data_IF_242190468557
#
_entry.id   IF_242190468557
#
_cell.length_a   1.000
_cell.length_b   1.000
_cell.length_c   1.000
_cell.angle_alpha   90.00
_cell.angle_beta   90.00
_cell.angle_gamma   90.00
#
_symmetry.space_group_name_H-M   'P 1'
#
loop_
_entity.id
_entity.type
_entity.pdbx_description
1 polymer ?
#
# COMPACT_ATOMS: atom_id res chain seq x y z
N UNK A 1 21.49 4.17 16.72
CA UNK A 1 20.87 2.96 15.97
C UNK A 1 21.40 3.43 14.30
N UNK A 2 21.75 2.42 13.61
CA UNK A 2 22.17 2.28 12.23
C UNK A 2 21.34 2.75 11.69
N UNK A 3 21.60 3.82 10.78
CA UNK A 3 19.94 4.11 9.52
C UNK A 3 19.38 3.05 8.41
N UNK A 4 20.85 1.85 8.59
CA UNK A 4 20.64 0.81 7.38
C UNK A 4 19.51 -0.35 8.23
N UNK A 5 18.65 -0.15 9.34
CA UNK A 5 18.03 -1.02 10.17
C UNK A 5 16.62 -0.80 10.10
N UNK A 6 16.37 0.33 9.98
CA UNK A 6 14.93 1.23 9.77
C UNK A 6 14.73 0.87 8.52
N UNK A 7 15.68 0.45 7.62
CA UNK A 7 14.99 0.91 6.24
C UNK A 7 15.02 -0.92 6.09
N UNK A 8 15.97 -1.59 6.32
CA UNK A 8 14.83 -3.21 6.11
C UNK A 8 13.83 -3.28 7.19
N UNK A 9 13.75 -2.82 8.38
CA UNK A 9 12.27 -3.29 8.70
C UNK A 9 11.00 -2.76 8.66
N UNK A 10 11.40 -1.32 7.07
CA UNK A 10 10.01 -0.75 6.98
C UNK A 10 9.55 -1.80 5.22
N UNK A 11 10.94 -2.17 4.89
CA UNK A 11 10.44 -2.91 3.64
C UNK A 11 9.81 -4.65 4.36
N UNK A 12 10.34 -5.49 5.65
CA UNK A 12 9.79 -5.96 5.65
C UNK A 12 8.25 -5.92 6.29
N UNK A 13 8.06 -4.25 7.29
CA UNK A 13 6.23 -4.53 7.51
C UNK A 13 6.03 -4.41 6.31
N UNK A 14 6.48 -3.14 5.30
CA UNK A 14 5.77 -3.33 3.45
C UNK A 14 5.41 -4.71 3.14
N UNK A 15 6.03 -5.51 3.24
CA UNK A 15 6.18 -6.85 2.55
C UNK A 15 5.35 -7.80 3.10
N UNK A 16 5.10 -8.27 4.61
CA UNK A 16 4.15 -8.28 5.75
C UNK A 16 2.77 -7.76 5.20
N UNK A 17 2.76 -6.33 5.20
CA UNK A 17 1.15 -5.90 5.20
C UNK A 17 0.50 -6.08 3.96
N UNK A 18 1.31 -6.24 2.60
CA UNK A 18 0.91 -6.31 1.15
C UNK A 18 0.48 -7.66 1.20
N UNK A 19 1.08 -8.48 1.88
CA UNK A 19 0.39 -10.44 1.62
C UNK A 19 -0.85 -9.99 2.65
N UNK A 20 -0.06 -9.61 4.01
CA UNK A 20 -1.33 -9.72 4.79
C UNK A 20 -2.85 -8.99 3.94
N UNK A 21 -2.59 -8.20 3.87
CA UNK A 21 -3.74 -7.75 3.26
C UNK A 21 -5.08 -8.27 2.38
N UNK A 22 -4.35 -8.85 0.98
CA UNK A 22 -5.26 -9.89 0.54
C UNK A 22 -5.55 -11.50 1.46
N UNK A 23 -4.62 -11.48 2.20
CA UNK A 23 -4.91 -12.80 2.95
C UNK A 23 -5.85 -12.64 4.00
N UNK A 24 -5.64 -11.45 5.00
CA UNK A 24 -6.94 -11.53 6.39
C UNK A 24 -8.55 -10.87 5.23
N UNK A 25 -8.04 -10.05 4.18
CA UNK A 25 -9.63 -9.87 3.38
C UNK A 25 -9.94 -11.45 2.96
N UNK A 26 -9.17 -12.29 2.51
CA UNK A 26 -10.09 -13.69 2.57
C UNK A 26 -10.50 -14.39 3.58
N UNK A 27 -9.34 -14.34 4.73
CA UNK A 27 -9.82 -15.27 5.67
C UNK A 27 -10.68 -14.31 6.77
N UNK A 28 -10.63 -13.15 6.78
CA UNK A 28 -11.56 -12.88 8.32
C UNK A 28 -12.39 -11.83 7.47
N UNK A 29 -12.48 -11.45 6.49
CA UNK A 29 -13.79 -10.36 5.61
C UNK A 29 -14.35 -11.93 4.65
N UNK A 30 -13.98 -12.66 4.55
CA UNK A 30 -14.72 -13.82 3.49
C UNK A 30 -15.05 -13.08 1.89
N UNK A 31 -14.00 -11.69 1.95
CA UNK A 31 -14.38 -11.27 0.33
C UNK A 31 -13.37 -12.24 -0.64
N UNK A 32 -14.81 -12.83 -1.03
CA UNK A 32 -14.75 -14.09 -2.56
C UNK A 32 -14.23 -12.73 -4.25
N UNK A 33 -14.98 -11.85 -4.04
CA UNK A 33 -14.83 -11.14 -5.09
C UNK A 33 -12.82 -10.66 -5.58
N UNK A 34 -12.67 -11.53 -6.44
CA UNK A 34 -10.91 -11.02 -6.50
C UNK A 34 -10.64 -9.57 -6.76
N UNK A 35 -11.58 -9.12 -7.35
CA UNK A 35 -11.63 -7.69 -8.10
C UNK A 35 -11.14 -6.49 -6.95
N UNK A 36 -12.08 -6.95 -5.62
CA UNK A 36 -12.21 -6.12 -4.77
C UNK A 36 -11.20 -6.51 -3.26
N UNK A 37 -9.91 -7.62 -3.82
CA UNK A 37 -9.26 -8.26 -3.17
C UNK A 37 -7.64 -7.25 -3.90
N UNK A 38 -7.74 -7.26 -5.30
CA UNK A 38 -6.73 -6.59 -5.81
C UNK A 38 -6.93 -4.90 -5.70
N UNK A 39 -8.07 -4.43 -5.92
CA UNK A 39 -8.14 -2.78 -5.60
C UNK A 39 -7.72 -2.71 -3.91
N UNK A 40 -8.25 -2.95 -3.06
CA UNK A 40 -7.64 -3.28 -1.22
C UNK A 40 -6.23 -3.52 -1.15
N UNK A 41 -5.41 -4.41 -2.00
CA UNK A 41 -4.20 -4.66 -2.23
C UNK A 41 -2.92 -3.24 -2.34
N UNK A 42 -3.87 -3.23 -3.91
CA UNK A 42 -3.47 -1.78 -4.17
C UNK A 42 -3.77 -0.69 -3.30
N UNK A 43 -4.49 -0.25 -2.95
CA UNK A 43 -5.07 0.82 -2.03
C UNK A 43 -4.00 0.97 -0.79
N UNK A 44 -3.73 0.26 -0.43
CA UNK A 44 -2.98 -0.19 0.69
C UNK A 44 -1.27 -0.01 0.10
N UNK A 45 -1.00 -0.73 -1.35
CA UNK A 45 0.48 -0.07 -1.45
C UNK A 45 0.52 1.32 -1.88
N UNK A 46 -0.42 2.01 -2.68
CA UNK A 46 -0.72 3.43 -2.61
C UNK A 46 -0.82 4.23 -1.35
N UNK A 47 -1.43 3.54 -0.30
CA UNK A 47 -1.51 4.63 0.98
C UNK A 47 -0.04 4.43 1.33
N UNK A 48 0.76 3.49 1.69
CA UNK A 48 2.04 3.35 2.24
C UNK A 48 2.90 4.16 1.45
N UNK A 49 2.92 4.95 0.02
CA UNK A 49 3.82 5.63 -1.09
C UNK A 49 3.33 7.25 -0.36
N UNK A 50 1.86 6.87 0.41
CA UNK A 50 1.12 8.31 1.17
C UNK A 50 2.02 8.83 2.00
N UNK A 51 2.53 7.62 3.12
CA UNK A 51 2.70 8.52 4.19
C UNK A 51 4.15 8.73 4.57
N UNK A 52 5.01 8.91 3.41
CA UNK A 52 5.70 10.00 3.28
C UNK A 52 7.40 9.69 3.97
N UNK A 53 7.12 8.50 4.83
CA UNK A 53 8.08 8.17 5.56
C UNK A 53 8.43 6.33 5.20
N UNK A 54 7.96 5.82 3.78
CA UNK A 54 7.89 4.90 4.03
C UNK A 54 9.50 3.92 3.36
N UNK A 55 9.46 2.64 3.49
CA UNK A 55 10.78 2.40 2.77
C UNK A 55 10.94 2.90 1.21
N UNK A 56 10.42 3.57 0.41
CA UNK A 56 10.71 4.41 -0.65
C UNK A 56 11.37 5.66 -0.49
N UNK A 57 11.17 6.54 0.84
CA UNK A 57 11.87 7.98 1.09
C UNK A 57 13.42 8.00 1.19
N UNK A 58 14.34 6.83 0.74
CA UNK A 58 15.17 7.09 0.43
C UNK A 58 15.42 7.02 -0.89
N UNK A 59 14.46 6.90 -2.56
CA UNK A 59 14.84 7.03 -3.43
C UNK A 59 14.85 8.86 -3.74
N UNK A 60 15.37 8.52 -4.87
CA UNK A 60 15.64 10.36 -5.78
C UNK A 60 14.45 10.82 -6.02
N UNK A 61 13.75 9.56 -6.63
CA UNK A 61 12.41 9.79 -7.56
C UNK A 61 10.82 10.03 -6.53
N UNK A 62 11.26 9.38 -5.71
CA UNK A 62 10.37 9.77 -4.29
C UNK A 62 9.66 11.16 -3.80
N UNK A 63 8.52 11.57 -4.16
CA UNK A 63 8.32 12.33 -3.19
C UNK A 63 6.82 12.14 -2.15
N UNK A 64 6.65 12.46 -1.47
CA UNK A 64 5.72 12.22 -0.54
C UNK A 64 4.14 12.73 -1.20
N UNK A 65 4.41 14.26 -2.01
CA UNK A 65 3.50 14.51 -2.57
C UNK A 65 2.73 14.05 -3.53
N UNK A 66 3.46 13.18 -4.26
CA UNK A 66 2.97 11.80 -5.11
C UNK A 66 2.72 11.02 -4.96
N UNK A 67 3.06 10.43 -3.69
CA UNK A 67 1.92 9.30 -3.43
C UNK A 67 0.22 9.85 -2.46
N UNK A 68 0.37 11.04 -1.83
CA UNK A 68 -0.70 11.61 -1.58
C UNK A 68 -1.50 11.79 -2.91
N UNK A 69 -1.28 12.11 -3.87
CA UNK A 69 -1.92 12.45 -5.04
C UNK A 69 -2.26 11.35 -5.49
N UNK A 70 -1.49 10.51 -5.66
CA UNK A 70 -1.73 8.75 -6.19
C UNK A 70 -3.23 8.12 -5.29
N UNK A 71 -2.96 8.56 -4.08
CA UNK A 71 -4.10 8.00 -2.98
C UNK A 71 -5.24 8.57 -3.59
N UNK A 72 -5.45 10.14 -3.62
CA UNK A 72 -6.48 10.92 -4.28
C UNK A 72 -6.83 10.54 -5.50
N UNK A 73 -6.36 10.14 -6.18
CA UNK A 73 -6.57 9.22 -7.79
C UNK A 73 -7.23 8.00 -7.14
N UNK A 74 -6.52 7.34 -6.09
CA UNK A 74 -7.10 5.93 -6.29
C UNK A 74 -8.27 6.00 -5.60
N UNK A 75 -8.58 6.76 -4.47
CA UNK A 75 -9.97 7.39 -3.91
C UNK A 75 -11.47 7.08 -5.45
N UNK A 76 -11.21 8.06 -6.34
CA UNK A 76 -11.61 8.49 -6.91
C UNK A 76 -11.93 7.28 -8.06
N UNK A 77 -11.30 6.27 -8.38
CA UNK A 77 -10.76 5.20 -9.01
C UNK A 77 -11.48 3.94 -8.77
N UNK A 78 -11.03 3.71 -7.63
CA UNK A 78 -11.62 2.74 -6.85
C UNK A 78 -13.03 2.13 -6.88
N UNK A 79 -14.27 3.14 -6.90
CA UNK A 79 -15.35 2.91 -6.79
C UNK A 79 -15.90 3.27 -8.02
N UNK A 80 -14.96 3.60 -8.78
CA UNK A 80 -16.03 3.83 -10.43
C UNK A 80 -15.74 2.12 -11.12
N UNK A 81 -14.62 1.17 -10.97
CA UNK A 81 -14.63 0.11 -10.73
C UNK A 81 -15.63 -0.49 -10.40
N UNK A 82 -17.18 -0.89 -11.01
CA UNK A 82 -18.20 -1.71 -10.74
C UNK A 82 -17.55 -3.24 -11.26
N UNK A 83 -17.60 -4.03 -10.35
CA UNK A 83 -17.54 -5.37 -10.09
C UNK A 83 -18.61 -6.23 -10.17
#
# INVERSE_FOLDING_TARGET
MPKSQKKVLLWIIFGVGLVGTPFYLRLAASVTKKMQLLISTVAFAVWVLATGGGPFAGFPWYHEVYGSMALIMFTFLAPMYKG
#
